data_IF_026280033883
#
_entry.id   IF_026280033883
#
_cell.length_a   1.000
_cell.length_b   1.000
_cell.length_c   1.000
_cell.angle_alpha   90.00
_cell.angle_beta   90.00
_cell.angle_gamma   90.00
#
_symmetry.space_group_name_H-M   'P 1'
#
loop_
_entity.id
_entity.type
_entity.pdbx_description
1 polymer ?
#
# COMPACT_ATOMS: atom_id res chain seq x y z
N UNK A 1 -0.15 31.22 -37.64
CA UNK A 1 0.98 31.07 -37.66
C UNK A 1 1.06 32.88 -37.46
N UNK A 2 2.01 33.20 -36.13
CA UNK A 2 2.50 34.65 -36.03
C UNK A 2 3.50 34.82 -36.65
N UNK A 3 3.86 36.32 -37.29
CA UNK A 3 5.21 36.61 -37.52
C UNK A 3 6.01 37.13 -36.63
N UNK A 4 6.93 36.23 -35.77
CA UNK A 4 7.64 36.77 -34.89
C UNK A 4 9.01 37.18 -35.46
N UNK A 5 9.43 38.36 -35.12
CA UNK A 5 10.99 39.08 -35.74
C UNK A 5 12.05 38.08 -35.10
N UNK A 6 12.99 38.30 -36.34
CA UNK A 6 14.01 37.27 -36.11
C UNK A 6 15.15 37.79 -34.78
N UNK A 7 15.02 38.87 -34.36
CA UNK A 7 15.74 39.68 -33.18
C UNK A 7 14.83 39.42 -32.22
N UNK A 8 13.69 39.24 -32.33
CA UNK A 8 12.92 38.95 -31.05
C UNK A 8 13.46 38.07 -30.19
N UNK A 9 12.75 38.43 -28.66
CA UNK A 9 13.13 36.86 -27.93
C UNK A 9 12.24 35.68 -28.70
N UNK A 10 12.89 34.58 -28.04
CA UNK A 10 11.80 32.97 -29.06
C UNK A 10 10.99 33.17 -27.56
N UNK A 11 9.63 32.59 -28.28
CA UNK A 11 8.78 32.47 -27.53
C UNK A 11 8.35 31.22 -26.14
N UNK A 12 9.67 30.32 -26.64
CA UNK A 12 9.56 29.07 -26.00
C UNK A 12 10.49 29.84 -24.56
N UNK A 13 10.91 30.38 -24.46
CA UNK A 13 11.47 31.14 -22.87
C UNK A 13 12.88 30.74 -22.75
N UNK A 14 13.93 30.19 -23.97
CA UNK A 14 15.12 29.77 -23.57
C UNK A 14 16.00 30.98 -23.59
N UNK A 15 15.52 32.10 -23.30
CA UNK A 15 16.26 33.33 -23.70
C UNK A 15 17.15 33.50 -24.55
N UNK A 16 17.10 33.04 -25.42
CA UNK A 16 17.96 32.86 -27.22
C UNK A 16 16.80 34.06 -28.00
N UNK A 17 17.28 34.70 -29.18
CA UNK A 17 16.67 35.72 -30.39
C UNK A 17 15.97 34.18 -31.05
N UNK A 18 14.88 34.43 -31.45
CA UNK A 18 13.97 33.81 -32.55
C UNK A 18 14.85 33.43 -33.53
N UNK A 19 15.83 33.49 -34.12
CA UNK A 19 16.56 33.10 -35.38
C UNK A 19 17.78 32.29 -34.74
N UNK A 20 17.87 32.27 -33.54
CA UNK A 20 18.86 31.48 -33.06
C UNK A 20 18.39 30.21 -32.47
N UNK A 21 17.30 30.06 -32.49
CA UNK A 21 16.29 28.93 -31.30
C UNK A 21 15.37 28.56 -32.56
N UNK A 22 14.09 28.83 -32.15
CA UNK A 22 13.11 27.85 -32.62
C UNK A 22 12.81 28.25 -34.46
N UNK A 23 13.45 29.17 -34.54
CA UNK A 23 12.94 29.94 -36.19
C UNK A 23 13.32 28.93 -37.38
N UNK A 24 14.63 28.34 -37.28
CA UNK A 24 14.92 27.07 -38.45
C UNK A 24 14.29 25.57 -37.94
N UNK A 25 13.45 25.53 -36.45
CA UNK A 25 13.34 24.51 -36.43
C UNK A 25 11.76 24.16 -36.96
N UNK A 26 11.42 23.06 -37.14
CA UNK A 26 10.10 22.46 -37.33
C UNK A 26 8.64 23.34 -36.59
N UNK A 27 8.66 24.19 -35.65
CA UNK A 27 7.44 24.74 -34.55
C UNK A 27 7.02 25.70 -35.24
N UNK A 28 5.68 24.96 -35.10
CA UNK A 28 4.82 26.68 -35.18
C UNK A 28 4.34 27.12 -33.95
N UNK A 29 4.56 28.42 -34.20
CA UNK A 29 3.70 29.61 -33.34
C UNK A 29 2.37 30.31 -33.26
N UNK A 30 1.67 30.67 -32.56
CA UNK A 30 0.60 31.28 -32.87
C UNK A 30 0.03 31.88 -31.49
N UNK A 31 -0.64 32.73 -31.36
CA UNK A 31 -1.02 34.04 -30.59
C UNK A 31 -2.35 33.76 -30.00
N UNK A 32 -2.60 33.81 -28.80
CA UNK A 32 -4.22 33.82 -28.38
C UNK A 32 -4.49 35.01 -28.11
N UNK A 33 -5.73 35.74 -27.90
CA UNK A 33 -6.40 36.83 -27.45
C UNK A 33 -5.71 37.87 -26.54
N UNK A 34 -4.96 37.04 -25.81
CA UNK A 34 -4.40 37.61 -24.49
C UNK A 34 -2.72 38.44 -25.32
N UNK A 35 -2.56 37.44 -26.06
CA UNK A 35 -1.16 38.06 -26.69
C UNK A 35 -0.46 37.38 -26.27
N UNK A 36 -0.45 35.89 -25.89
CA UNK A 36 0.74 34.86 -25.36
C UNK A 36 0.78 33.79 -26.14
N UNK A 37 1.73 33.31 -26.53
CA UNK A 37 2.44 32.33 -27.77
C UNK A 37 2.29 30.75 -27.23
N UNK A 38 1.35 30.29 -27.79
CA UNK A 38 1.37 28.78 -27.83
C UNK A 38 2.28 27.70 -28.89
N UNK A 39 2.50 26.72 -28.70
CA UNK A 39 3.30 26.04 -30.02
C UNK A 39 1.73 24.97 -30.35
N UNK A 40 1.79 25.01 -31.76
CA UNK A 40 0.79 24.29 -32.58
C UNK A 40 1.30 23.23 -32.71
N UNK A 41 0.93 21.89 -32.87
CA UNK A 41 1.77 20.55 -33.38
C UNK A 41 0.05 20.08 -34.58
N UNK A 42 0.47 20.16 -35.84
CA UNK A 42 -0.39 19.15 -36.44
C UNK A 42 -0.25 17.81 -36.02
N UNK A 43 -1.63 17.75 -36.46
CA UNK A 43 -1.93 16.16 -36.44
C UNK A 43 -2.35 15.12 -37.99
N UNK A 44 -1.24 14.82 -38.36
CA UNK A 44 -1.02 14.14 -39.53
C UNK A 44 -0.48 12.96 -39.66
N UNK A 45 -0.84 12.05 -40.13
CA UNK A 45 0.30 10.97 -40.46
C UNK A 45 -0.09 9.83 -39.56
N UNK A 46 1.15 9.51 -38.60
CA UNK A 46 0.71 8.54 -37.80
C UNK A 46 -0.07 9.01 -36.10
N UNK A 47 -0.10 10.62 -36.38
CA UNK A 47 -0.51 10.85 -34.89
C UNK A 47 -2.13 11.13 -35.12
N UNK A 48 -2.21 10.91 -36.34
CA UNK A 48 -4.16 11.11 -36.87
C UNK A 48 -4.52 10.12 -36.42
N UNK A 49 -3.69 8.71 -37.10
CA UNK A 49 -4.25 7.64 -36.75
C UNK A 49 -4.40 7.05 -35.04
N UNK A 50 -3.62 8.16 -34.85
CA UNK A 50 -3.25 7.47 -32.72
C UNK A 50 -4.50 8.43 -32.43
N UNK A 51 -5.27 9.52 -32.65
CA UNK A 51 -6.11 9.92 -32.57
C UNK A 51 -7.39 9.69 -33.00
N UNK A 52 -7.49 8.92 -33.52
CA UNK A 52 -8.83 8.06 -34.14
C UNK A 52 -8.58 6.76 -33.23
N UNK A 53 -7.80 6.31 -33.03
CA UNK A 53 -7.87 5.03 -31.89
C UNK A 53 -8.15 5.22 -30.43
N UNK A 54 -7.55 6.78 -30.16
CA UNK A 54 -7.81 7.25 -28.93
C UNK A 54 -9.64 7.51 -29.08
N UNK A 55 -10.53 7.94 -29.84
CA UNK A 55 -11.57 8.65 -29.97
C UNK A 55 -12.71 7.10 -30.32
N UNK A 56 -11.94 6.52 -31.08
CA UNK A 56 -12.69 5.10 -31.17
C UNK A 56 -12.81 4.60 -29.44
N UNK A 57 -11.72 4.64 -28.37
CA UNK A 57 -11.39 4.51 -27.13
C UNK A 57 -12.91 4.84 -26.36
N UNK A 58 -13.12 6.23 -26.38
CA UNK A 58 -14.54 6.74 -25.91
C UNK A 58 -15.28 6.67 -26.53
N UNK A 59 -15.46 6.23 -27.42
CA UNK A 59 -16.27 5.95 -28.31
C UNK A 59 -16.68 3.92 -27.66
N UNK A 60 -15.92 3.41 -27.36
CA UNK A 60 -16.21 2.11 -26.56
C UNK A 60 -17.05 2.16 -25.53
N UNK A 61 -15.96 2.86 -24.40
CA UNK A 61 -16.36 3.19 -22.87
C UNK A 61 -18.10 4.13 -22.89
N UNK A 62 -18.04 5.07 -23.61
CA UNK A 62 -19.51 5.84 -23.52
C UNK A 62 -20.83 6.14 -24.50
N UNK A 63 -20.25 5.05 -25.52
CA UNK A 63 -21.71 4.96 -26.69
C UNK A 63 -21.43 6.36 -27.36
N UNK A 64 -20.46 7.48 -27.20
CA UNK A 64 -20.42 9.18 -27.40
C UNK A 64 -19.30 9.02 -28.53
N UNK A 65 -19.46 10.04 -29.66
CA UNK A 65 -18.10 10.99 -29.98
C UNK A 65 -17.38 11.83 -28.46
N UNK A 66 -15.79 12.09 -28.98
CA UNK A 66 -15.38 12.74 -27.83
C UNK A 66 -15.96 14.49 -27.94
N UNK A 67 -16.27 14.60 -26.27
CA UNK A 67 -16.17 15.91 -25.84
C UNK A 67 -15.39 17.33 -26.07
N UNK A 68 -15.45 18.29 -26.45
CA UNK A 68 -13.86 19.03 -25.92
C UNK A 68 -13.57 19.39 -24.89
N UNK A 69 -14.07 18.90 -23.69
CA UNK A 69 -13.41 18.65 -22.44
C UNK A 69 -13.30 17.52 -21.71
N UNK A 70 -13.30 16.21 -22.87
CA UNK A 70 -13.01 14.96 -22.87
C UNK A 70 -11.72 15.12 -22.84
N UNK A 71 -10.72 14.10 -21.91
CA UNK A 71 -9.05 14.01 -21.98
C UNK A 71 -9.08 13.24 -23.78
N UNK A 72 -7.96 13.79 -23.97
CA UNK A 72 -7.22 13.38 -25.58
C UNK A 72 -7.05 11.94 -24.85
N UNK A 73 -6.55 11.81 -23.82
CA UNK A 73 -5.50 10.33 -23.52
C UNK A 73 -6.43 9.35 -22.68
N UNK A 74 -7.70 8.99 -22.80
CA UNK A 74 -8.95 8.12 -22.06
C UNK A 74 -8.21 7.53 -21.48
N UNK A 75 -6.92 6.42 -21.02
CA UNK A 75 -5.79 5.78 -20.31
C UNK A 75 -5.33 6.80 -18.89
N UNK A 76 -5.18 8.06 -18.95
CA UNK A 76 -4.93 8.43 -18.15
C UNK A 76 -5.65 8.98 -16.54
N UNK A 77 -7.35 8.12 -17.08
CA UNK A 77 -8.17 8.01 -15.56
C UNK A 77 -7.80 6.83 -15.33
N UNK A 78 -7.04 5.92 -15.05
CA UNK A 78 -6.83 4.60 -14.55
C UNK A 78 -5.50 4.77 -14.14
N UNK A 79 -4.85 5.32 -14.17
CA UNK A 79 -3.28 5.68 -13.32
C UNK A 79 -2.78 6.72 -12.61
N UNK A 80 -2.12 6.80 -12.16
CA UNK A 80 -1.98 8.25 -11.90
C UNK A 80 0.19 8.55 -12.66
N UNK A 81 0.24 9.83 -12.60
CA UNK A 81 1.17 10.17 -13.30
C UNK A 81 2.16 9.65 -12.90
N UNK A 82 2.89 9.10 -11.60
CA UNK A 82 3.27 8.28 -11.26
C UNK A 82 3.69 6.94 -11.55
N UNK A 83 2.23 6.25 -11.72
CA UNK A 83 2.66 4.60 -12.13
C UNK A 83 3.06 5.03 -13.83
N UNK A 84 2.93 6.10 -14.56
CA UNK A 84 2.72 6.07 -15.99
C UNK A 84 4.69 6.54 -15.96
N UNK A 85 4.89 6.90 -15.11
CA UNK A 85 6.33 7.46 -14.84
C UNK A 85 7.61 6.53 -14.79
N UNK A 86 6.81 5.47 -13.61
CA UNK A 86 7.67 4.21 -12.87
C UNK A 86 7.62 3.27 -14.18
N UNK A 87 6.37 3.16 -14.72
CA UNK A 87 6.12 2.11 -15.43
C UNK A 87 7.23 2.23 -17.08
N UNK A 88 7.22 3.69 -17.39
CA UNK A 88 8.14 3.78 -18.62
C UNK A 88 9.81 4.26 -18.40
N UNK A 89 10.19 4.33 -16.65
CA UNK A 89 11.60 4.12 -16.19
C UNK A 89 11.71 2.31 -16.34
N UNK A 90 10.41 1.69 -16.07
CA UNK A 90 10.87 0.14 -16.26
C UNK A 90 11.24 0.08 -17.34
N UNK A 91 10.54 0.09 -18.23
CA UNK A 91 10.26 -0.13 -19.96
C UNK A 91 11.90 0.21 -20.34
N UNK A 92 12.41 1.64 -20.29
CA UNK A 92 13.88 2.03 -20.19
C UNK A 92 14.77 1.15 -19.83
N UNK A 93 15.06 0.79 -18.72
CA UNK A 93 15.52 0.03 -18.27
C UNK A 93 15.80 -1.48 -18.66
N UNK A 94 14.76 -2.14 -19.02
CA UNK A 94 14.60 -3.10 -19.60
C UNK A 94 15.06 -3.10 -21.22
N UNK A 95 14.74 -2.16 -21.81
CA UNK A 95 15.22 -2.44 -22.91
C UNK A 95 16.98 -1.60 -23.26
N UNK A 96 17.58 -1.96 -22.03
CA UNK A 96 18.56 -1.20 -21.79
C UNK A 96 19.27 0.35 -22.56
N UNK A 97 17.91 1.45 -22.06
CA UNK A 97 18.24 3.03 -22.74
C UNK A 97 19.77 3.52 -21.45
N UNK A 98 20.38 4.27 -22.16
CA UNK A 98 21.49 4.97 -21.45
C UNK A 98 21.18 5.69 -20.30
N UNK A 99 21.69 5.09 -18.79
CA UNK A 99 21.15 6.02 -17.08
C UNK A 99 20.86 7.58 -17.19
N UNK A 100 21.84 7.95 -18.65
CA UNK A 100 21.54 9.51 -18.64
C UNK A 100 20.65 10.03 -18.80
N UNK A 101 20.06 9.06 -19.54
CA UNK A 101 18.64 9.56 -20.41
C UNK A 101 17.24 9.28 -19.46
N UNK A 102 17.57 8.07 -19.06
CA UNK A 102 16.58 7.46 -17.70
C UNK A 102 16.38 8.89 -16.63
N UNK A 103 17.53 9.32 -16.18
CA UNK A 103 18.00 10.53 -15.31
C UNK A 103 17.27 11.88 -16.10
N UNK A 104 17.80 12.17 -17.35
CA UNK A 104 16.63 13.19 -17.73
C UNK A 104 14.94 13.38 -18.08
N UNK A 105 15.07 11.97 -18.24
CA UNK A 105 13.16 11.57 -18.87
C UNK A 105 12.81 12.09 -16.97
N UNK A 106 13.45 10.95 -15.45
CA UNK A 106 12.39 11.39 -14.41
C UNK A 106 12.73 13.20 -14.23
N UNK A 107 13.92 13.47 -14.15
CA UNK A 107 14.05 15.15 -14.08
C UNK A 107 13.11 16.31 -14.87
N UNK A 108 13.19 15.88 -16.20
CA UNK A 108 12.05 16.87 -16.84
C UNK A 108 10.58 16.14 -17.29
N UNK A 109 10.37 14.92 -17.20
CA UNK A 109 9.37 14.11 -17.58
C UNK A 109 9.16 14.41 -19.28
N UNK A 110 10.19 14.54 -19.48
CA UNK A 110 9.91 14.45 -21.17
C UNK A 110 11.15 13.71 -21.73
N UNK A 111 10.56 12.89 -23.22
CA UNK A 111 11.45 11.94 -23.88
C UNK A 111 12.09 12.18 -24.70
N UNK A 112 13.11 12.44 -24.89
CA UNK A 112 13.98 13.26 -26.37
C UNK A 112 14.60 12.76 -27.07
N UNK A 113 13.64 12.07 -28.42
CA UNK A 113 14.52 11.00 -29.13
C UNK A 113 15.17 11.66 -30.22
N UNK A 114 15.70 11.45 -31.08
CA UNK A 114 16.54 11.80 -32.51
C UNK A 114 15.65 12.55 -33.38
N UNK A 115 14.53 11.92 -33.38
CA UNK A 115 13.56 11.73 -34.09
C UNK A 115 12.42 13.48 -33.96
N UNK A 116 12.79 13.62 -32.43
CA UNK A 116 12.14 14.97 -31.85
C UNK A 116 12.60 16.03 -31.92
N UNK A 117 14.35 16.11 -31.96
CA UNK A 117 15.26 17.11 -31.83
C UNK A 117 15.01 18.81 -33.01
N UNK A 118 14.55 17.97 -34.21
CA UNK A 118 14.61 18.90 -34.88
C UNK A 118 12.80 19.88 -34.52
N UNK A 119 11.92 19.43 -34.03
CA UNK A 119 10.69 19.51 -33.63
C UNK A 119 10.40 20.46 -31.99
N UNK A 120 11.53 19.68 -31.14
CA UNK A 120 11.90 20.18 -30.09
C UNK A 120 12.16 21.66 -29.92
N UNK A 121 10.96 22.50 -28.89
CA UNK A 121 11.48 23.82 -28.52
C UNK A 121 13.44 24.28 -28.30
N UNK A 122 13.81 25.08 -28.45
CA UNK A 122 15.00 25.15 -27.70
C UNK A 122 15.26 25.14 -26.50
N UNK A 123 14.07 25.51 -25.60
CA UNK A 123 14.12 25.64 -24.16
C UNK A 123 14.13 23.63 -23.47
N UNK A 124 13.34 23.10 -24.60
CA UNK A 124 13.31 21.97 -24.36
C UNK A 124 14.38 21.37 -24.28
N UNK A 125 15.18 20.92 -25.61
CA UNK A 125 16.27 20.77 -25.63
C UNK A 125 17.50 20.96 -24.43
N UNK A 126 17.48 22.90 -23.95
CA UNK A 126 18.34 22.79 -23.02
C UNK A 126 17.99 22.45 -21.89
N UNK A 127 17.35 22.50 -21.29
CA UNK A 127 16.03 21.76 -20.25
C UNK A 127 16.84 19.39 -19.97
N UNK A 128 16.76 19.34 -21.46
CA UNK A 128 17.05 18.00 -21.75
C UNK A 128 18.75 17.61 -21.35
N UNK A 129 19.33 18.44 -22.12
CA UNK A 129 21.05 18.71 -22.15
C UNK A 129 21.60 18.79 -20.87
N UNK A 130 20.60 19.83 -20.16
CA UNK A 130 21.11 20.08 -18.66
C UNK A 130 21.05 19.12 -17.64
N UNK A 131 20.14 18.47 -17.85
CA UNK A 131 19.92 16.84 -17.29
C UNK A 131 20.78 15.81 -17.43
N UNK A 132 20.93 15.95 -18.84
CA UNK A 132 22.09 14.75 -19.08
C UNK A 132 23.43 15.37 -18.64
N UNK A 133 24.29 16.91 -19.14
CA UNK A 133 25.28 16.92 -18.31
C UNK A 133 25.22 17.31 -16.62
N UNK A 134 24.20 17.68 -15.82
CA UNK A 134 23.95 17.03 -14.55
C UNK A 134 24.85 15.73 -14.28
N UNK A 135 23.80 14.66 -14.31
CA UNK A 135 24.29 13.32 -14.66
C UNK A 135 25.63 12.91 -14.82
N UNK A 136 26.23 13.50 -15.63
CA UNK A 136 27.94 13.24 -16.02
C UNK A 136 28.64 13.96 -14.83
N UNK A 137 27.97 15.16 -14.54
CA UNK A 137 28.68 16.04 -13.75
C UNK A 137 28.80 15.15 -12.17
N UNK A 138 28.17 14.90 -11.67
CA UNK A 138 28.16 14.03 -10.29
C UNK A 138 28.23 12.77 -10.69
N UNK A 139 28.54 12.05 -11.30
CA UNK A 139 29.19 10.69 -12.07
C UNK A 139 28.27 9.66 -12.02
N UNK A 140 27.07 10.36 -12.03
CA UNK A 140 25.92 9.03 -12.08
C UNK A 140 24.44 10.14 -11.57
N UNK A 141 23.67 9.24 -11.57
CA UNK A 141 22.08 9.76 -11.47
C UNK A 141 22.42 10.07 -9.69
N UNK A 142 22.32 11.47 -9.60
CA UNK A 142 22.73 12.15 -8.03
C UNK A 142 21.62 11.85 -7.26
N UNK A 143 20.40 11.47 -7.57
CA UNK A 143 19.21 10.96 -6.70
C UNK A 143 19.73 9.51 -5.95
N UNK A 144 20.69 8.50 -7.08
CA UNK A 144 20.73 7.45 -6.63
C UNK A 144 21.33 7.23 -5.06
N UNK A 145 22.07 8.20 -4.68
CA UNK A 145 22.43 8.47 -3.12
C UNK A 145 21.46 9.52 -2.52
N UNK A 146 20.87 9.79 -2.67
CA UNK A 146 19.54 10.72 -1.85
C UNK A 146 19.40 9.40 -0.68
N UNK A 147 18.61 10.31 0.47
CA UNK A 147 18.17 9.67 1.59
C UNK A 147 17.04 8.70 1.40
N UNK A 148 16.29 9.43 0.59
CA UNK A 148 14.99 8.98 0.21
C UNK A 148 15.64 7.67 -1.20
N UNK A 149 16.34 7.84 -1.93
CA UNK A 149 16.46 6.03 -2.44
C UNK A 149 17.03 4.99 -1.24
N UNK A 150 17.70 5.01 -0.18
CA UNK A 150 17.76 4.44 0.78
C UNK A 150 16.53 3.77 1.37
N UNK A 151 15.92 4.85 1.59
CA UNK A 151 14.56 4.87 2.20
C UNK A 151 14.10 3.89 1.43
N UNK A 152 13.79 3.65 0.06
CA UNK A 152 12.82 2.89 -0.67
C UNK A 152 13.55 1.70 -1.04
N UNK A 153 14.71 1.37 -0.51
CA UNK A 153 15.54 0.25 -0.70
C UNK A 153 15.34 -1.05 0.41
N UNK A 154 15.07 -0.02 1.67
CA UNK A 154 14.84 -0.80 3.01
C UNK A 154 13.53 -0.65 3.07
N UNK A 155 12.59 0.00 2.20
CA UNK A 155 10.88 0.27 2.26
C UNK A 155 10.52 -1.51 1.36
N UNK A 156 12.17 -1.42 0.34
CA UNK A 156 11.45 -2.83 -0.86
C UNK A 156 11.86 -3.95 -0.36
N UNK A 157 12.90 -3.71 0.73
CA UNK A 157 13.18 -5.32 1.49
C UNK A 157 12.11 -5.92 2.82
N UNK A 158 11.59 -4.44 2.86
CA UNK A 158 10.66 -5.02 3.94
C UNK A 158 9.18 -5.42 2.75
N UNK A 159 9.05 -5.18 1.67
CA UNK A 159 8.20 -5.46 0.67
C UNK A 159 8.10 -7.35 0.23
N UNK A 160 9.58 -7.50 0.59
CA UNK A 160 10.08 -8.90 -0.25
C UNK A 160 9.68 -9.76 1.19
N UNK A 161 10.22 -9.08 2.76
CA UNK A 161 9.72 -9.26 3.99
C UNK A 161 8.55 -9.95 4.03
N UNK A 162 7.37 -9.73 3.25
CA UNK A 162 6.20 -10.19 3.34
C UNK A 162 5.98 -11.63 2.93
N UNK A 163 6.72 -11.92 1.68
CA UNK A 163 6.95 -13.03 1.52
C UNK A 163 7.26 -14.57 1.80
N UNK A 164 7.96 -13.97 3.02
CA UNK A 164 8.70 -14.76 4.05
C UNK A 164 6.94 -15.17 5.44
N UNK A 165 6.80 -14.39 5.21
CA UNK A 165 5.52 -14.53 6.37
C UNK A 165 4.40 -15.37 5.84
N UNK A 166 4.24 -14.96 3.96
CA UNK A 166 3.27 -15.98 3.45
C UNK A 166 3.82 -17.85 3.57
N UNK A 167 4.76 -17.53 3.28
CA UNK A 167 5.50 -18.71 3.69
C UNK A 167 5.46 -19.74 4.71
N UNK A 168 5.96 -18.67 5.74
CA UNK A 168 5.81 -19.11 7.18
C UNK A 168 4.40 -19.24 7.67
N UNK A 169 3.76 -18.58 7.41
CA UNK A 169 2.33 -19.14 7.53
C UNK A 169 1.65 -20.47 7.25
N UNK A 170 2.19 -20.16 5.64
CA UNK A 170 1.61 -22.01 4.50
C UNK A 170 2.15 -22.97 5.31
N UNK A 171 3.33 -22.59 6.04
CA UNK A 171 4.11 -23.99 6.64
C UNK A 171 3.30 -24.30 7.30
N UNK A 172 3.19 -23.00 8.74
CA UNK A 172 2.39 -23.07 9.71
C UNK A 172 1.29 -24.06 9.57
N UNK A 173 0.46 -23.32 8.38
CA UNK A 173 -0.72 -24.22 8.44
C UNK A 173 -0.98 -25.66 7.87
N UNK A 174 0.02 -25.99 7.27
CA UNK A 174 0.00 -27.15 6.22
C UNK A 174 0.52 -28.16 7.08
N UNK A 175 1.84 -27.79 7.99
CA UNK A 175 2.29 -29.04 8.93
C UNK A 175 1.44 -29.24 10.01
N UNK A 176 0.94 -27.98 10.58
CA UNK A 176 0.37 -27.82 12.03
C UNK A 176 -0.95 -27.96 11.95
N UNK A 177 -1.59 -26.53 11.32
CA UNK A 177 -3.24 -26.46 11.39
C UNK A 177 -4.32 -27.69 10.75
N UNK A 178 -3.21 -28.52 9.85
CA UNK A 178 -4.09 -29.34 8.88
C UNK A 178 -3.81 -30.96 9.53
N UNK A 179 -2.75 -31.54 10.82
CA UNK A 179 -3.37 -32.68 11.18
C UNK A 179 -4.27 -32.61 11.90
N UNK A 180 -4.45 -33.97 12.04
CA UNK A 180 -5.71 -33.77 13.26
C UNK A 180 -4.67 -34.24 14.42
N UNK A 181 -4.71 -33.10 15.53
CA UNK A 181 -4.08 -32.72 16.32
C UNK A 181 -5.74 -32.89 17.28
N UNK A 182 -5.25 -33.46 18.41
CA UNK A 182 -5.86 -33.70 19.91
C UNK A 182 -5.90 -32.50 20.48
N UNK A 183 -7.07 -31.26 20.19
CA UNK A 183 -6.64 -30.11 21.15
C UNK A 183 -7.80 -30.61 22.61
N UNK A 184 -6.42 -30.84 23.69
CA UNK A 184 -6.87 -31.08 24.70
C UNK A 184 -7.49 -29.73 25.82
N UNK A 185 -7.15 -28.81 24.95
CA UNK A 185 -7.78 -27.68 25.10
C UNK A 185 -9.05 -27.05 24.80
N UNK A 186 -9.78 -27.58 24.44
CA UNK A 186 -11.29 -27.52 23.80
C UNK A 186 -12.06 -27.31 25.15
N UNK A 187 -12.74 -26.39 24.82
CA UNK A 187 -13.55 -26.11 26.08
C UNK A 187 -14.87 -27.03 26.01
N UNK A 188 -15.50 -27.19 27.36
CA UNK A 188 -17.07 -28.05 26.93
C UNK A 188 -17.91 -27.41 26.04
N UNK A 189 -17.93 -28.00 24.67
CA UNK A 189 -18.94 -26.80 24.15
C UNK A 189 -18.80 -26.58 22.79
N UNK A 190 -17.30 -26.48 22.53
CA UNK A 190 -16.67 -25.99 21.36
C UNK A 190 -16.88 -27.64 20.90
N UNK A 191 -18.29 -27.20 19.70
CA UNK A 191 -18.33 -28.17 18.68
C UNK A 191 -18.24 -28.35 17.24
N UNK A 192 -18.29 -27.10 17.01
CA UNK A 192 -17.24 -26.72 15.87
C UNK A 192 -16.16 -26.64 15.19
N UNK A 193 -15.24 -25.94 15.99
CA UNK A 193 -14.15 -25.24 15.87
C UNK A 193 -13.40 -25.69 17.27
N UNK A 194 -11.87 -26.13 17.66
CA UNK A 194 -11.06 -25.75 18.89
C UNK A 194 -10.45 -24.65 18.96
N UNK A 195 -9.92 -23.86 20.14
CA UNK A 195 -9.55 -22.80 20.30
C UNK A 195 -8.02 -22.82 18.87
N UNK A 196 -7.16 -23.89 19.13
CA UNK A 196 -5.86 -24.40 17.75
C UNK A 196 -6.72 -24.28 16.44
N UNK A 197 -7.81 -24.71 15.89
CA UNK A 197 -8.37 -24.69 14.88
C UNK A 197 -8.41 -23.54 14.55
N UNK A 198 -9.50 -23.09 15.30
CA UNK A 198 -9.64 -21.55 14.81
C UNK A 198 -8.73 -20.30 14.91
N UNK A 199 -7.63 -20.32 15.48
CA UNK A 199 -6.22 -19.98 15.87
C UNK A 199 -5.47 -20.11 13.96
N UNK A 200 -6.02 -21.37 13.55
CA UNK A 200 -5.46 -21.69 12.24
C UNK A 200 -6.05 -21.44 11.34
N UNK A 201 -7.40 -20.86 11.76
CA UNK A 201 -8.51 -20.47 10.80
C UNK A 201 -7.84 -18.40 10.21
N UNK A 202 -7.28 -18.05 11.68
CA UNK A 202 -7.35 -16.90 11.67
C UNK A 202 -5.81 -16.50 10.87
N UNK A 203 -5.13 -17.43 10.86
CA UNK A 203 -3.96 -17.75 10.23
C UNK A 203 -3.69 -17.75 8.83
N UNK A 204 -4.53 -18.85 7.69
CA UNK A 204 -5.01 -19.05 6.71
C UNK A 204 -5.84 -17.60 6.47
N UNK A 205 -6.22 -17.04 6.89
CA UNK A 205 -7.02 -15.70 6.42
C UNK A 205 -5.72 -14.41 6.45
N UNK A 206 -5.08 -14.67 7.23
CA UNK A 206 -4.11 -13.63 7.11
C UNK A 206 -2.72 -13.86 6.19
N UNK A 207 -2.62 -15.29 6.01
CA UNK A 207 -1.86 -15.53 4.78
C UNK A 207 -2.37 -14.77 3.18
N UNK A 208 -3.84 -15.72 3.29
CA UNK A 208 -4.31 -15.17 1.86
C UNK A 208 -4.17 -13.62 1.79
N UNK A 209 -4.58 -12.55 2.62
CA UNK A 209 -4.36 -11.37 2.89
C UNK A 209 -3.37 -10.94 2.60
N UNK A 210 -2.26 -11.24 3.37
CA UNK A 210 -0.96 -11.01 2.57
C UNK A 210 -0.43 -11.22 1.30
N UNK A 211 -1.58 -12.37 0.68
CA UNK A 211 -0.58 -12.09 -0.80
C UNK A 211 -1.86 -11.35 -1.85
N UNK A 212 -2.35 -10.99 -1.71
CA UNK A 212 -3.14 -9.91 -1.81
C UNK A 212 -2.55 -8.34 -1.65
N UNK A 213 -2.51 -8.36 -0.38
CA UNK A 213 -1.48 -6.94 0.09
C UNK A 213 -0.19 -6.67 -0.81
N UNK A 214 0.45 -7.68 -0.59
CA UNK A 214 1.80 -7.65 -1.82
C UNK A 214 1.60 -7.68 -3.06
N UNK A 215 0.41 -8.12 -3.60
CA UNK A 215 -0.39 -7.72 -4.78
C UNK A 215 -0.04 -6.53 -5.01
N UNK A 216 -1.15 -5.96 -4.24
CA UNK A 216 -1.62 -4.39 -4.33
C UNK A 216 -0.71 -3.45 -4.02
N UNK A 217 0.27 -3.68 -3.42
CA UNK A 217 1.52 -2.93 -3.11
C UNK A 217 2.40 -2.70 -4.20
N UNK A 218 2.91 -3.86 -4.84
CA UNK A 218 3.16 -4.58 -6.54
C UNK A 218 3.06 -3.13 -7.29
N UNK A 219 1.59 -3.60 -7.24
CA UNK A 219 0.55 -2.63 -8.48
C UNK A 219 0.18 -1.36 -8.26
N UNK A 220 0.78 -0.64 -7.13
CA UNK A 220 0.72 0.75 -6.33
C UNK A 220 -0.68 0.98 -5.92
N UNK A 221 -1.52 -0.11 -5.93
CA UNK A 221 -3.04 0.20 -5.15
C UNK A 221 -2.91 0.15 -3.96
N UNK A 222 -1.93 1.11 -3.14
CA UNK A 222 -1.26 1.22 -1.50
C UNK A 222 -2.30 1.61 -0.60
N UNK A 223 -3.52 2.06 -0.92
CA UNK A 223 -4.56 2.68 0.56
C UNK A 223 -5.17 1.14 0.29
N UNK A 224 -5.80 0.56 -0.62
CA UNK A 224 -6.33 -1.20 -0.34
C UNK A 224 -5.57 -2.27 -0.15
N UNK A 225 -4.56 -1.64 -0.39
CA UNK A 225 -3.73 -2.52 0.56
C UNK A 225 -3.73 -1.96 2.15
N UNK A 226 -3.42 -0.75 2.43
CA UNK A 226 -3.50 -0.33 3.45
C UNK A 226 -4.85 -0.74 4.37
N UNK A 227 -6.01 -1.31 3.96
CA UNK A 227 -7.37 -1.41 4.19
C UNK A 227 -7.62 -2.81 4.32
N UNK A 228 -6.66 -3.73 3.97
CA UNK A 228 -6.49 -4.43 3.94
C UNK A 228 -5.71 -5.42 5.17
N UNK A 229 -4.78 -4.41 5.63
CA UNK A 229 -3.99 -4.90 6.64
C UNK A 229 -4.81 -4.50 7.81
N UNK A 230 -5.91 -3.59 7.96
CA UNK A 230 -6.62 -4.19 9.05
C UNK A 230 -7.31 -5.35 9.16
N UNK A 231 -7.69 -5.87 8.13
CA UNK A 231 -8.36 -7.54 7.97
C UNK A 231 -6.92 -8.43 8.70
N UNK A 232 -5.55 -8.12 8.74
CA UNK A 232 -4.77 -8.88 9.28
C UNK A 232 -4.47 -8.77 10.76
N UNK A 233 -4.92 -7.23 11.19
CA UNK A 233 -4.89 -7.03 12.50
C UNK A 233 -5.77 -7.71 13.25
N UNK A 234 -7.50 -7.91 12.70
CA UNK A 234 -8.47 -8.24 13.10
C UNK A 234 -8.58 -9.70 13.26
N UNK A 235 -7.55 -10.33 12.76
CA UNK A 235 -7.11 -11.65 12.87
C UNK A 235 -5.83 -11.92 14.18
N UNK A 236 -5.05 -11.20 14.05
CA UNK A 236 -4.68 -10.68 15.33
C UNK A 236 -4.93 -10.92 16.67
N UNK A 237 -5.79 -9.99 16.77
CA UNK A 237 -6.99 -9.44 17.83
C UNK A 237 -7.51 -11.14 18.40
N UNK A 238 -8.04 -12.05 17.00
CA UNK A 238 -8.82 -12.74 17.52
C UNK A 238 -8.40 -14.16 17.43
N UNK A 239 -6.50 -14.61 17.28
CA UNK A 239 -5.53 -15.03 17.47
C UNK A 239 -5.11 -14.82 19.22
N UNK A 240 -4.94 -13.79 19.45
CA UNK A 240 -4.80 -13.29 20.86
C UNK A 240 -6.11 -14.01 22.15
N UNK A 241 -7.71 -13.34 21.51
CA UNK A 241 -8.46 -13.37 22.33
C UNK A 241 -8.56 -15.18 22.54
N UNK A 242 -8.72 -16.12 21.93
CA UNK A 242 -8.50 -17.64 21.67
C UNK A 242 -7.73 -17.82 22.88
N UNK A 243 -6.26 -17.33 22.77
CA UNK A 243 -5.14 -17.43 23.12
C UNK A 243 -5.26 -17.77 24.59
N UNK A 244 -6.23 -16.63 25.20
CA UNK A 244 -5.92 -16.07 26.30
C UNK A 244 -7.61 -16.28 27.15
N UNK A 245 -8.50 -16.50 26.55
CA UNK A 245 -9.35 -16.49 26.76
C UNK A 245 -10.18 -17.93 25.69
N UNK A 246 -9.86 -19.48 25.61
CA UNK A 246 -10.40 -20.13 25.14
C UNK A 246 -11.68 -20.68 24.81
N UNK A 247 -12.52 -20.50 25.84
CA UNK A 247 -14.04 -20.72 26.40
C UNK A 247 -14.66 -19.61 25.33
N UNK A 248 -13.95 -18.56 24.41
CA UNK A 248 -14.61 -17.64 23.61
C UNK A 248 -14.59 -18.21 22.13
N UNK A 249 -14.13 -19.25 21.84
CA UNK A 249 -14.62 -19.76 20.64
C UNK A 249 -15.80 -19.89 20.49
N UNK A 250 -16.36 -20.79 21.38
CA UNK A 250 -18.31 -20.77 21.53
C UNK A 250 -18.74 -19.90 21.09
N UNK A 251 -18.26 -18.65 21.60
CA UNK A 251 -19.35 -17.07 21.67
C UNK A 251 -18.43 -16.70 19.89
N UNK A 252 -17.81 -17.17 19.33
CA UNK A 252 -16.94 -16.65 17.96
C UNK A 252 -17.60 -17.63 17.03
N UNK A 253 -17.45 -18.78 17.22
CA UNK A 253 -18.34 -19.82 16.24
C UNK A 253 -19.56 -20.60 16.39
N UNK A 254 -19.31 -21.49 17.76
CA UNK A 254 -20.38 -22.28 18.22
C UNK A 254 -22.01 -21.46 17.76
N UNK A 255 -22.13 -20.45 18.73
CA UNK A 255 -23.15 -19.29 18.83
C UNK A 255 -23.42 -18.55 17.58
N UNK A 256 -22.43 -18.28 16.55
CA UNK A 256 -23.16 -17.45 15.37
C UNK A 256 -23.42 -18.43 14.56
N UNK A 257 -23.08 -19.90 14.22
CA UNK A 257 -24.06 -21.30 13.51
C UNK A 257 -24.91 -21.50 13.88
N UNK A 258 -24.84 -21.78 15.73
CA UNK A 258 -26.14 -22.55 16.65
C UNK A 258 -27.27 -21.45 16.15
N UNK A 259 -27.37 -20.20 16.01
CA UNK A 259 -28.36 -19.02 16.11
C UNK A 259 -29.08 -19.38 14.77
N UNK A 260 -28.26 -19.86 13.57
CA UNK A 260 -28.60 -20.56 12.64
C UNK A 260 -29.38 -21.95 12.02
N UNK A 261 -29.21 -22.59 12.82
CA UNK A 261 -29.58 -24.22 13.02
C UNK A 261 -30.52 -24.41 14.50
N UNK A 262 -30.94 -23.33 15.38
CA UNK A 262 -32.02 -23.24 16.44
C UNK A 262 -30.95 -23.89 17.75
N UNK A 263 -29.62 -24.16 17.67
CA UNK A 263 -29.09 -24.77 18.68
C UNK A 263 -28.95 -23.55 19.78
N UNK A 264 -29.02 -22.26 19.78
CA UNK A 264 -28.64 -21.31 19.91
C UNK A 264 -29.72 -20.58 19.90
N UNK A 265 -30.26 -19.07 20.88
CA UNK A 265 -30.85 -18.55 20.83
C UNK A 265 -30.80 -17.16 21.61
N UNK A 266 -31.39 -15.99 20.93
CA UNK A 266 -31.11 -14.60 21.93
C UNK A 266 -31.79 -14.98 23.03
N UNK A 267 -31.35 -14.06 23.80
CA UNK A 267 -31.88 -14.09 25.95
C UNK A 267 -32.46 -13.29 25.94
N UNK A 268 -34.09 -14.12 25.87
CA UNK A 268 -34.96 -12.80 25.82
C UNK A 268 -35.05 -12.54 27.40
N UNK A 269 -35.27 -10.95 27.82
CA UNK A 269 -35.72 -10.34 29.27
C UNK A 269 -37.22 -9.46 28.73
N UNK A 270 -38.22 -9.77 29.28
CA UNK A 270 -39.57 -9.27 29.38
C UNK A 270 -39.86 -9.16 27.90
N UNK A 271 -39.94 -10.19 27.46
CA UNK A 271 -40.57 -10.72 25.85
C UNK A 271 -39.80 -9.19 24.97
N UNK A 272 -38.39 -9.15 25.45
CA UNK A 272 -37.56 -8.27 24.30
C UNK A 272 -36.48 -9.14 24.51
N UNK A 273 -35.68 -9.30 22.83
CA UNK A 273 -34.39 -10.11 22.92
C UNK A 273 -33.23 -9.51 23.13
N UNK A 274 -32.95 -9.90 23.86
CA UNK A 274 -30.94 -8.76 24.92
C UNK A 274 -29.78 -9.69 23.01
N UNK A 275 -30.27 -8.69 22.37
CA UNK A 275 -28.94 -9.00 21.23
C UNK A 275 -27.48 -9.11 20.96
N UNK A 276 -27.48 -8.84 22.58
CA UNK A 276 -26.00 -9.10 22.89
C UNK A 276 -25.14 -10.28 23.98
N UNK A 277 -26.50 -11.09 23.80
CA UNK A 277 -26.29 -12.30 24.52
C UNK A 277 -26.83 -13.64 24.22
N UNK A 278 -26.62 -14.31 23.85
CA UNK A 278 -26.74 -15.56 23.25
C UNK A 278 -26.88 -17.04 24.33
N UNK A 279 -28.02 -18.12 24.49
CA UNK A 279 -28.11 -18.85 25.45
C UNK A 279 -28.60 -20.01 24.69
N UNK A 280 -27.42 -21.12 25.02
CA UNK A 280 -27.34 -22.86 24.33
C UNK A 280 -28.65 -23.38 24.92
N UNK A 281 -29.16 -23.25 23.84
CA UNK A 281 -30.66 -24.27 24.20
C UNK A 281 -30.49 -25.51 24.95
N UNK A 282 -29.32 -26.19 24.92
CA UNK A 282 -29.09 -27.74 25.33
C UNK A 282 -29.04 -27.58 27.14
N UNK A 283 -28.36 -26.51 27.14
CA UNK A 283 -27.62 -26.35 28.66
C UNK A 283 -27.65 -25.18 29.39
N UNK A 284 -28.54 -23.89 28.94
CA UNK A 284 -28.98 -22.80 29.37
C UNK A 284 -27.98 -22.16 29.44
N UNK A 285 -26.29 -22.66 28.91
CA UNK A 285 -25.27 -21.52 29.22
C UNK A 285 -25.47 -20.03 28.50
N UNK A 286 -25.17 -19.22 29.37
CA UNK A 286 -25.18 -17.96 28.40
C UNK A 286 -23.83 -16.85 28.18
N UNK A 287 -23.20 -16.43 26.83
CA UNK A 287 -22.20 -16.26 25.90
C UNK A 287 -22.46 -14.64 25.78
N UNK A 288 -21.70 -13.80 25.25
CA UNK A 288 -21.73 -12.77 24.79
C UNK A 288 -21.63 -13.05 23.08
N UNK A 289 -22.93 -12.43 22.48
CA UNK A 289 -23.23 -12.55 21.37
C UNK A 289 -22.39 -11.83 20.46
N UNK A 290 -21.56 -11.16 21.10
CA UNK A 290 -20.49 -10.08 20.14
C UNK A 290 -19.11 -9.91 21.15
N UNK A 291 -18.19 -9.94 20.46
CA UNK A 291 -16.74 -9.58 21.08
C UNK A 291 -16.69 -8.16 20.63
N UNK A 292 -15.92 -7.15 21.03
CA UNK A 292 -15.34 -6.08 20.52
C UNK A 292 -13.96 -5.93 20.24
N UNK A 293 -13.81 -5.54 19.08
CA UNK A 293 -12.34 -5.15 18.99
C UNK A 293 -11.41 -4.97 19.91
N UNK A 294 -11.64 -4.18 20.77
CA UNK A 294 -11.10 -3.56 22.13
C UNK A 294 -11.04 -4.11 23.35
N UNK A 295 -11.89 -5.57 23.69
CA UNK A 295 -12.17 -6.38 24.44
C UNK A 295 -11.35 -7.46 24.11
N UNK A 296 -10.85 -7.70 22.72
CA UNK A 296 -10.07 -8.27 22.57
C UNK A 296 -8.58 -8.19 22.69
N UNK A 297 -8.65 -6.91 22.20
CA UNK A 297 -6.65 -6.33 22.45
C UNK A 297 -6.59 -6.38 24.13
N UNK A 298 -7.92 -6.05 24.82
CA UNK A 298 -7.67 -5.82 26.28
C UNK A 298 -6.97 -7.85 26.60
N UNK A 299 -7.36 -8.80 26.40
CA UNK A 299 -7.49 -9.81 26.41
C UNK A 299 -6.24 -10.85 26.57
N UNK A 300 -5.12 -9.65 25.99
CA UNK A 300 -3.52 -10.24 26.11
C UNK A 300 -3.08 -9.54 27.50
N UNK A 301 -3.52 -8.98 28.31
CA UNK A 301 -3.11 -7.89 29.60
C UNK A 301 -1.77 -7.12 29.09
N UNK A 302 -1.86 -6.96 27.69
CA UNK A 302 -0.05 -5.86 27.67
C UNK A 302 -1.09 -4.69 26.70
N UNK A 303 -0.66 -3.75 28.22
CA UNK A 303 -0.77 -2.04 27.56
C UNK A 303 -0.72 -1.80 25.93
N UNK A 304 0.40 -2.63 25.62
CA UNK A 304 0.60 -2.51 23.68
C UNK A 304 -0.49 -2.51 23.37
N UNK A 305 -1.40 -3.75 23.57
CA UNK A 305 -2.15 -4.19 22.32
C UNK A 305 -3.23 -3.35 22.29
N UNK A 306 -3.56 -2.43 23.94
CA UNK A 306 -4.81 -1.66 23.69
C UNK A 306 -4.64 -0.34 22.87
N UNK A 307 -3.22 0.39 23.42
CA UNK A 307 -2.90 1.39 22.98
C UNK A 307 -2.82 1.51 21.32
N UNK A 308 -1.95 0.20 21.00
CA UNK A 308 -1.80 0.20 19.21
C UNK A 308 -3.50 -0.24 18.78
N UNK A 309 -4.53 -0.54 19.28
CA UNK A 309 -5.69 -0.60 18.69
C UNK A 309 -6.23 1.16 18.75
N UNK A 310 -5.86 1.70 19.64
CA UNK A 310 -6.93 2.99 20.25
C UNK A 310 -5.84 3.60 18.68
N UNK A 311 -5.04 3.65 18.61
CA UNK A 311 -4.25 4.52 17.46
C UNK A 311 -4.16 3.66 16.46
N UNK A 312 -3.53 2.28 15.98
CA UNK A 312 -3.91 1.88 14.62
C UNK A 312 -5.46 1.54 14.20
N UNK A 313 -6.23 1.41 15.24
CA UNK A 313 -7.83 1.22 14.86
C UNK A 313 -7.86 2.30 13.96
N UNK A 314 -8.23 3.10 14.70
CA UNK A 314 -9.24 4.42 14.25
C UNK A 314 -8.13 4.84 12.93
N UNK A 315 -6.95 4.89 12.56
CA UNK A 315 -6.30 5.70 11.29
C UNK A 315 -6.54 4.47 10.40
N UNK A 316 -6.84 3.21 10.42
CA UNK A 316 -7.30 2.34 9.62
C UNK A 316 -8.75 2.42 9.12
N UNK A 317 -9.18 2.93 10.13
CA UNK A 317 -10.65 2.96 10.11
C UNK A 317 -11.16 4.27 8.94
N UNK A 318 -10.95 4.96 9.25
CA UNK A 318 -10.66 6.32 8.44
C UNK A 318 -10.42 5.91 7.13
N UNK A 319 -9.57 5.24 6.95
CA UNK A 319 -9.18 4.82 5.18
C UNK A 319 -10.44 3.99 5.24
N UNK A 320 -10.90 3.27 5.47
CA UNK A 320 -12.34 2.34 4.89
C UNK A 320 -13.29 2.68 4.96
N UNK A 321 -13.99 3.33 5.86
CA UNK A 321 -15.04 3.89 5.95
C UNK A 321 -14.74 6.10 5.35
N UNK A 322 -15.74 6.85 4.54
CA UNK A 322 -15.98 7.46 4.15
C UNK A 322 -15.89 8.82 5.50
N UNK A 323 -14.40 9.34 5.10
CA UNK A 323 -14.45 10.25 6.97
C UNK A 323 -14.15 11.54 6.17
N UNK A 324 -14.29 12.26 7.21
CA UNK A 324 -13.81 13.57 6.80
C UNK A 324 -12.15 13.88 6.71
N UNK A 325 -11.08 13.37 7.52
CA UNK A 325 -10.24 13.30 8.24
C UNK A 325 -9.17 12.68 6.80
N UNK A 326 -9.98 11.98 5.72
CA UNK A 326 -8.91 11.67 4.32
C UNK A 326 -9.36 12.57 3.51
N UNK A 327 -9.87 13.27 3.43
CA UNK A 327 -10.45 14.23 2.47
C UNK A 327 -8.86 14.75 1.73
N UNK A 328 -7.92 14.87 2.75
CA UNK A 328 -6.55 15.68 2.52
C UNK A 328 -5.79 14.56 1.51
N UNK A 329 -6.19 13.25 1.51
CA UNK A 329 -5.06 12.42 0.65
C UNK A 329 -5.47 12.33 -0.85
N UNK A 330 -6.88 13.35 -0.83
CA UNK A 330 -7.96 12.83 -2.60
C UNK A 330 -7.84 14.38 -3.15
N UNK A 331 -6.74 15.48 -2.03
CA UNK A 331 -6.67 16.68 -2.79
C UNK A 331 -5.66 16.94 -2.88
N UNK A 332 -5.04 17.84 -4.23
CA UNK A 332 -3.50 18.41 -4.74
C UNK A 332 -4.48 19.12 -5.55
N UNK A 333 -3.48 20.45 -5.32
CA UNK A 333 -3.53 21.55 -5.99
C UNK A 333 -4.96 22.02 -6.09
N UNK A 334 -5.94 21.77 -4.45
CA UNK A 334 -7.23 22.63 -4.84
C UNK A 334 -7.69 21.77 -5.85
N UNK A 335 -7.76 20.77 -6.13
CA UNK A 335 -8.58 19.97 -7.24
C UNK A 335 -8.28 18.01 -6.55
N UNK A 336 -9.68 17.47 -6.81
CA UNK A 336 -10.01 15.99 -6.78
C UNK A 336 -8.64 15.19 -7.28
N UNK A 337 -7.44 14.62 -6.82
CA UNK A 337 -7.26 13.42 -7.16
C UNK A 337 -7.33 12.18 -6.73
N UNK A 338 -7.88 11.65 -7.49
CA UNK A 338 -8.49 9.93 -6.56
C UNK A 338 -7.73 8.79 -7.24
N UNK A 339 -6.15 9.12 -8.17
CA UNK A 339 -5.33 7.82 -7.91
C UNK A 339 -3.71 8.20 -7.16
N UNK A 340 -3.90 9.90 -6.64
CA UNK A 340 -2.77 9.71 -6.04
C UNK A 340 -2.93 8.86 -4.74
N UNK A 341 -1.77 8.25 -4.03
CA UNK A 341 -2.24 7.70 -3.14
C UNK A 341 -0.58 7.39 -2.07
N UNK A 342 -0.53 8.14 -0.89
CA UNK A 342 1.27 8.09 -0.42
C UNK A 342 1.01 7.13 0.87
N UNK A 343 0.32 6.23 0.93
CA UNK A 343 -0.11 5.15 1.97
C UNK A 343 0.94 3.75 1.65
N UNK A 344 1.90 4.12 1.03
CA UNK A 344 2.66 2.66 0.27
C UNK A 344 3.49 2.23 1.79
N UNK A 345 3.97 2.89 2.52
CA UNK A 345 5.25 2.55 3.77
C UNK A 345 3.91 2.32 4.93
N UNK A 346 3.11 3.07 5.55
CA UNK A 346 1.88 2.21 6.33
C UNK A 346 1.63 0.96 6.27
N UNK A 347 1.04 0.64 4.90
CA UNK A 347 0.89 -0.34 4.24
C UNK A 347 1.95 -1.24 4.54
N UNK A 348 3.45 -1.22 3.69
CA UNK A 348 4.07 -1.98 4.32
C UNK A 348 4.91 -2.13 5.63
N UNK A 349 4.89 -1.34 6.63
CA UNK A 349 5.44 -1.41 7.61
C UNK A 349 4.31 -2.36 8.34
N UNK A 350 2.97 -2.02 8.74
CA UNK A 350 2.12 -2.24 9.27
C UNK A 350 2.16 -4.29 8.62
N UNK A 351 1.79 -4.92 7.59
CA UNK A 351 1.88 -5.53 7.15
C UNK A 351 2.86 -6.47 8.13
N UNK A 352 3.75 -6.29 7.43
CA UNK A 352 5.19 -7.00 8.20
C UNK A 352 5.14 -6.51 9.75
N UNK A 353 5.00 -5.65 10.19
CA UNK A 353 4.63 -5.68 11.70
C UNK A 353 3.54 -6.51 12.52
N UNK A 354 2.36 -6.42 12.12
CA UNK A 354 1.42 -7.57 12.15
C UNK A 354 1.36 -8.61 11.87
N UNK A 355 2.20 -9.30 10.39
CA UNK A 355 2.52 -10.48 10.34
C UNK A 355 3.63 -11.20 11.47
N UNK A 356 4.48 -10.38 12.30
CA UNK A 356 5.35 -10.63 13.33
C UNK A 356 4.90 -10.48 14.03
N UNK A 357 3.50 -9.77 14.73
CA UNK A 357 2.89 -10.04 15.53
C UNK A 357 1.94 -11.46 15.80
N UNK A 358 1.48 -11.81 14.81
CA UNK A 358 0.99 -13.32 14.47
C UNK A 358 2.01 -14.01 14.69
N UNK A 359 2.93 -14.13 13.99
CA UNK A 359 4.16 -15.39 14.00
C UNK A 359 4.44 -15.23 15.69
N UNK A 360 4.68 -13.94 16.64
CA UNK A 360 5.09 -14.54 17.76
C UNK A 360 3.95 -15.04 18.76
N UNK A 361 2.62 -14.66 18.47
CA UNK A 361 1.68 -15.35 19.12
C UNK A 361 1.58 -16.92 18.70
N UNK A 362 1.73 -17.40 17.49
CA UNK A 362 1.81 -18.70 17.28
C UNK A 362 2.86 -19.59 18.14
N UNK A 363 4.37 -18.89 18.05
CA UNK A 363 5.28 -19.55 18.02
C UNK A 363 5.42 -20.20 20.06
N UNK A 364 4.30 -19.75 20.68
CA UNK A 364 3.72 -20.08 22.08
C UNK A 364 2.69 -20.76 22.01
N UNK A 365 1.82 -21.40 20.98
CA UNK A 365 0.82 -22.38 21.16
C UNK A 365 1.83 -23.72 21.62
N UNK A 366 1.22 -24.22 22.24
CA UNK A 366 0.88 -25.92 23.04
C UNK A 366 1.12 -26.40 22.11
N UNK A 367 2.40 -27.30 21.96
CA UNK A 367 2.61 -28.41 21.32
C UNK A 367 2.89 -28.22 19.77
N UNK A 368 3.42 -27.21 19.63
CA UNK A 368 3.89 -26.87 18.24
C UNK A 368 5.03 -27.24 18.69
N UNK A 369 5.47 -28.05 17.37
CA UNK A 369 7.10 -28.58 16.92
C UNK A 369 8.13 -27.47 17.03
N UNK A 370 8.69 -27.99 17.90
CA UNK A 370 10.46 -27.12 18.75
C UNK A 370 11.20 -26.57 16.73
N UNK A 371 10.75 -27.45 15.41
CA UNK A 371 11.43 -26.76 14.37
C UNK A 371 10.04 -25.63 14.18
N UNK A 372 9.00 -25.67 14.15
CA UNK A 372 8.59 -24.46 13.57
C UNK A 372 8.52 -23.34 14.50
N UNK A 373 8.59 -23.30 15.85
CA UNK A 373 8.91 -22.45 17.20
C UNK A 373 10.07 -21.61 16.44
N UNK A 374 11.03 -22.99 16.12
CA UNK A 374 12.63 -21.92 15.49
C UNK A 374 12.22 -21.63 14.01
N UNK A 375 11.72 -21.78 13.22
CA UNK A 375 11.27 -21.20 11.78
C UNK A 375 10.82 -19.79 12.21
N UNK A 376 9.50 -19.68 12.83
CA UNK A 376 8.70 -18.26 13.44
C UNK A 376 9.85 -17.41 13.76
N UNK A 377 10.51 -17.74 14.67
CA UNK A 377 11.35 -17.46 15.30
C UNK A 377 12.87 -16.08 14.69
N UNK A 378 13.31 -17.30 13.71
CA UNK A 378 14.26 -16.89 12.98
C UNK A 378 13.49 -15.80 11.67
N UNK A 379 12.60 -15.97 11.39
CA UNK A 379 12.01 -15.06 10.63
C UNK A 379 11.25 -13.96 11.21
N UNK A 380 10.54 -13.79 12.37
CA UNK A 380 10.65 -12.68 13.06
C UNK A 380 11.66 -12.14 13.54
N UNK A 381 12.46 -12.69 14.18
CA UNK A 381 13.94 -11.78 14.67
C UNK A 381 14.38 -10.81 13.17
N UNK A 382 14.49 -11.57 11.74
CA UNK A 382 14.87 -11.05 10.70
C UNK A 382 13.86 -9.84 10.43
N UNK A 383 12.95 -10.02 9.93
CA UNK A 383 11.98 -9.28 9.51
C UNK A 383 12.16 -7.99 11.14
N UNK A 384 11.81 -8.37 11.91
CA UNK A 384 11.51 -7.04 13.05
C UNK A 384 13.22 -5.98 12.90
N UNK A 385 13.96 -6.77 12.33
CA UNK A 385 15.38 -6.03 12.21
C UNK A 385 15.66 -4.85 11.32
N UNK A 386 14.82 -5.49 10.35
CA UNK A 386 14.71 -4.91 8.79
C UNK A 386 13.81 -4.10 9.11
N UNK A 387 12.73 -4.30 9.94
CA UNK A 387 11.48 -2.74 10.15
C UNK A 387 12.30 -1.79 11.17
N UNK A 388 12.63 -1.91 12.40
CA UNK A 388 13.53 -1.12 12.69
C UNK A 388 14.56 -0.46 12.55
N UNK A 389 15.14 -1.09 11.63
CA UNK A 389 16.14 -0.13 10.87
C UNK A 389 15.53 0.96 10.04
N UNK A 390 14.11 -0.05 9.17
CA UNK A 390 13.76 1.55 8.28
C UNK A 390 12.85 2.51 8.90
N UNK A 391 12.78 1.74 10.30
CA UNK A 391 11.82 3.20 11.49
C UNK A 391 12.58 3.97 11.98
N UNK A 392 13.90 3.50 12.13
CA UNK A 392 15.01 4.56 12.80
C UNK A 392 15.07 5.45 11.38
N UNK A 393 15.52 5.18 10.01
CA UNK A 393 15.29 6.47 8.80
C UNK A 393 14.11 6.70 8.85
N UNK A 394 13.15 6.79 8.70
CA UNK A 394 11.93 7.00 8.94
C UNK A 394 11.98 8.38 10.00
N UNK A 395 11.97 8.13 11.10
CA UNK A 395 12.07 8.84 12.32
C UNK A 395 12.96 10.05 11.59
N UNK A 396 14.17 9.47 11.33
CA UNK A 396 15.27 11.07 10.99
C UNK A 396 15.26 11.61 9.94
N UNK A 397 13.91 11.12 8.97
CA UNK A 397 13.55 12.23 7.96
C UNK A 397 12.52 12.57 8.73
N UNK A 398 10.78 12.40 9.36
CA UNK A 398 10.35 12.87 10.01
C UNK A 398 10.12 14.20 11.18
N UNK A 399 11.72 14.09 11.93
CA UNK A 399 11.85 14.60 12.58
C UNK A 399 12.70 16.21 11.84
N UNK A 400 13.12 15.63 10.66
CA UNK A 400 14.04 16.91 10.00
C UNK A 400 12.72 17.42 9.15
N UNK A 401 11.19 16.72 8.86
CA UNK A 401 10.21 17.87 8.41
C UNK A 401 8.88 18.29 9.34
N UNK A 402 8.88 17.64 10.62
CA UNK A 402 8.56 18.22 11.62
C UNK A 402 7.18 17.55 11.79
N UNK A 403 6.95 16.31 11.46
CA UNK A 403 5.78 15.34 11.19
C UNK A 403 5.59 14.15 12.57
N UNK A 404 4.10 14.11 13.13
CA UNK A 404 4.39 12.97 14.30
C UNK A 404 3.37 11.52 13.48
N UNK A 405 4.31 10.51 13.99
CA UNK A 405 3.72 8.98 14.14
C UNK A 405 3.55 8.51 14.89
N UNK A 406 2.88 8.81 15.70
CA UNK A 406 2.78 8.19 17.30
C UNK A 406 2.44 7.16 17.33
N UNK A 407 1.85 6.14 16.67
CA UNK A 407 1.45 4.55 16.41
C UNK A 407 3.24 4.06 15.65
N UNK A 408 4.11 4.44 14.92
CA UNK A 408 5.36 4.06 14.72
C UNK A 408 6.09 4.05 15.67
N UNK A 409 6.08 4.88 16.88
CA UNK A 409 6.42 5.07 17.72
C UNK A 409 6.62 3.77 19.13
N UNK A 410 5.13 2.85 18.83
CA UNK A 410 4.64 2.10 19.44
C UNK A 410 5.14 0.81 18.68
N UNK A 411 4.84 0.99 17.72
CA UNK A 411 6.13 -0.26 16.49
C UNK A 411 7.28 -0.79 16.90
N UNK A 412 7.72 1.02 16.96
CA UNK A 412 9.11 0.55 16.78
C UNK A 412 9.44 0.49 18.62
N UNK A 413 8.37 0.62 19.54
CA UNK A 413 9.14 -0.32 21.01
C UNK A 413 8.67 -1.02 20.98
N UNK A 414 7.55 -2.11 20.49
CA UNK A 414 6.94 -3.23 20.30
C UNK A 414 7.96 -4.32 19.79
N UNK A 415 8.52 -3.76 18.37
CA UNK A 415 9.08 -5.00 17.84
C UNK A 415 11.12 -5.01 18.96
N UNK A 416 11.57 -3.58 19.09
CA UNK A 416 12.45 -4.26 20.08
C UNK A 416 12.25 -5.09 21.49
N UNK A 417 11.08 -4.39 21.85
CA UNK A 417 10.98 -5.55 22.95
C UNK A 417 10.29 -7.44 22.67
N UNK A 418 9.69 -7.37 21.59
CA UNK A 418 9.75 -8.55 20.73
C UNK A 418 11.07 -9.18 20.63
N UNK A 419 11.89 -8.80 20.00
CA UNK A 419 13.43 -9.29 19.14
C UNK A 419 14.05 -9.38 20.77
N UNK A 420 14.29 -8.90 22.01
CA UNK A 420 14.71 -8.91 22.97
C UNK A 420 14.34 -10.13 23.28
N UNK A 421 12.36 -10.62 23.53
CA UNK A 421 12.37 -11.87 24.11
C UNK A 421 12.64 -13.13 23.23
N UNK A 422 13.24 -12.90 21.81
CA UNK A 422 13.37 -14.23 20.97
C UNK A 422 15.00 -14.35 21.16
N UNK A 423 15.52 -13.85 21.31
CA UNK A 423 17.37 -13.92 21.95
C UNK A 423 17.60 -14.80 23.15
N UNK A 424 16.24 -14.60 24.13
CA UNK A 424 16.96 -15.45 25.33
C UNK A 424 16.32 -16.53 25.37
N UNK A 425 15.44 -16.93 24.41
CA UNK A 425 15.07 -18.04 24.20
C UNK A 425 15.48 -19.52 23.24
N UNK A 426 17.08 -19.29 22.88
CA UNK A 426 17.62 -19.63 22.52
C UNK A 426 19.16 -20.70 22.78
#
# INVERSE_FOLDING_TARGET
MVKIKVNDPCPCGSGRKYKKCCKYKDVIWEQDDTGDYYQVIPIKGKLEELVEQLDDEIYKHFERERLPDDPLMPHTLMFSDKDHERKMIEIMEKVGTNPAFIYAYKRTGILLTDGMVEKATGSLVDEWDNAVAEYYAFGGDPERESEDRQFESKLSLLIDDIDSLIYLFGICIKKYFNEDFSDDSAPDGAEILSPVAYMGLNLAKSQRTLRSIKYLIVEDYNEDALKLVRGIYENYLHIILVKNKPDSVVSLVDAKYGIRDGTFKYLEKNGKEDRRKVVRCSTGDIYPSNISGYKMAESSNRDFDIDFYDLFYQRVSDVVHPSVFNIRDYVRDDKLSPLDSDWKEEAVIYSVFVGCLISFEIMDIKHLPASLQGDCAAVARRLLAHLIETLEFLRMWSDRIGIEHPELKLVCKRSNEILSNIGVKS
#
